data_IF_714817414359
#
_entry.id   IF_714817414359
#
_cell.length_a   1.000
_cell.length_b   1.000
_cell.length_c   1.000
_cell.angle_alpha   90.00
_cell.angle_beta   90.00
_cell.angle_gamma   90.00
#
_symmetry.space_group_name_H-M   'P 1'
#
loop_
_entity.id
_entity.type
_entity.pdbx_description
1 polymer ?
#
# COMPACT_ATOMS: atom_id res chain seq x y z
N UNK A 1 57.97 6.72 28.54
CA UNK A 1 58.30 4.98 28.78
C UNK A 1 57.94 4.32 27.68
N UNK A 2 58.99 3.67 26.86
CA UNK A 2 58.50 2.70 25.28
C UNK A 2 58.76 3.43 24.65
N UNK A 3 59.85 3.00 23.41
CA UNK A 3 60.32 3.12 21.82
C UNK A 3 59.20 2.30 21.69
N UNK A 4 59.10 2.13 19.95
CA UNK A 4 60.27 1.82 18.84
C UNK A 4 59.05 2.16 17.32
N UNK A 5 60.08 2.60 16.64
CA UNK A 5 60.72 2.11 15.27
C UNK A 5 59.75 1.71 14.49
N UNK A 6 59.46 1.59 13.07
CA UNK A 6 60.49 1.84 12.01
C UNK A 6 59.80 2.18 10.85
N UNK A 7 60.85 3.04 9.77
CA UNK A 7 60.72 3.93 8.90
C UNK A 7 60.54 3.12 7.12
N UNK A 8 60.71 3.94 5.82
CA UNK A 8 59.73 3.75 4.98
C UNK A 8 60.42 3.22 3.66
N UNK A 9 60.06 3.04 2.40
CA UNK A 9 60.55 3.07 1.41
C UNK A 9 59.51 2.82 0.05
N UNK A 10 59.53 3.60 -0.54
CA UNK A 10 59.71 4.29 -1.92
C UNK A 10 59.48 3.04 -2.83
N UNK A 11 58.85 2.78 -4.32
CA UNK A 11 59.60 2.91 -5.38
C UNK A 11 58.35 3.08 -6.22
N UNK A 12 58.79 4.39 -7.26
CA UNK A 12 57.90 4.18 -8.82
C UNK A 12 58.71 3.22 -9.41
N UNK A 13 57.90 2.60 -10.06
CA UNK A 13 57.82 2.04 -11.40
C UNK A 13 57.09 2.84 -12.71
N UNK A 14 58.04 3.34 -13.60
CA UNK A 14 57.45 3.69 -15.06
C UNK A 14 57.79 2.11 -15.63
N UNK A 15 56.60 2.13 -16.52
CA UNK A 15 57.00 1.74 -18.40
C UNK A 15 55.89 1.32 -19.09
N UNK A 16 55.42 2.29 -19.70
CA UNK A 16 55.17 2.36 -21.43
C UNK A 16 55.67 0.79 -21.94
N UNK A 17 54.73 0.17 -22.63
CA UNK A 17 54.72 -0.33 -23.87
C UNK A 17 53.82 -0.15 -24.50
N UNK A 18 53.85 0.18 -26.01
CA UNK A 18 52.83 0.65 -27.64
C UNK A 18 53.92 -0.85 -28.15
N UNK A 19 52.60 -1.52 -28.51
CA UNK A 19 52.56 -2.00 -30.23
C UNK A 19 51.19 -3.15 -30.05
N UNK A 20 50.26 -2.36 -30.55
CA UNK A 20 49.99 -3.06 -32.08
C UNK A 20 49.58 -4.68 -32.89
N UNK A 21 48.18 -4.80 -32.69
CA UNK A 21 47.79 -5.62 -33.28
C UNK A 21 46.71 -5.16 -34.02
N UNK A 22 46.54 -5.01 -35.18
CA UNK A 22 45.53 -4.69 -36.38
C UNK A 22 44.56 -5.87 -36.31
N UNK A 23 43.17 -5.48 -37.09
CA UNK A 23 42.26 -6.06 -37.57
C UNK A 23 41.84 -7.50 -37.15
N UNK A 24 40.54 -7.82 -36.72
CA UNK A 24 39.44 -8.90 -37.00
C UNK A 24 38.08 -8.41 -37.49
N UNK A 25 37.78 -8.10 -38.36
CA UNK A 25 36.42 -7.85 -39.16
C UNK A 25 35.63 -8.88 -38.93
N UNK A 26 34.30 -8.33 -39.16
CA UNK A 26 32.68 -8.58 -39.34
C UNK A 26 32.42 -10.20 -38.18
N UNK A 27 31.78 -9.57 -37.01
CA UNK A 27 30.39 -10.12 -37.58
C UNK A 27 29.61 -9.70 -36.24
N UNK A 28 28.50 -8.56 -36.57
CA UNK A 28 27.38 -8.41 -35.73
C UNK A 28 26.48 -9.10 -35.95
N UNK A 29 26.04 -10.02 -36.23
CA UNK A 29 24.80 -11.31 -36.71
C UNK A 29 23.70 -10.54 -35.65
N UNK A 30 22.60 -9.78 -36.12
CA UNK A 30 21.74 -10.30 -35.42
C UNK A 30 20.70 -11.41 -34.96
N UNK A 31 21.07 -11.65 -33.97
CA UNK A 31 19.99 -12.98 -33.29
C UNK A 31 19.83 -12.30 -31.82
N UNK A 32 18.75 -11.97 -31.53
CA UNK A 32 18.21 -12.57 -30.38
C UNK A 32 16.60 -11.53 -30.04
N UNK A 33 15.63 -11.44 -31.67
CA UNK A 33 14.59 -10.59 -31.19
C UNK A 33 13.63 -11.58 -30.87
N UNK A 34 13.27 -12.62 -30.46
CA UNK A 34 12.44 -13.83 -30.51
C UNK A 34 12.28 -14.17 -28.91
N UNK A 35 13.23 -14.63 -27.96
CA UNK A 35 13.62 -15.24 -26.92
C UNK A 35 12.40 -13.81 -25.65
N UNK A 36 13.65 -12.53 -26.40
CA UNK A 36 12.76 -11.28 -25.25
C UNK A 36 11.44 -10.92 -25.33
N UNK A 37 10.61 -11.45 -26.67
CA UNK A 37 9.39 -11.60 -26.60
C UNK A 37 8.43 -12.66 -26.26
N UNK A 38 9.00 -13.84 -25.95
CA UNK A 38 7.94 -14.65 -24.97
C UNK A 38 8.74 -14.60 -23.50
N UNK A 39 9.53 -14.21 -23.22
CA UNK A 39 10.29 -13.63 -21.36
C UNK A 39 9.12 -12.59 -21.46
N UNK A 40 8.90 -11.46 -22.00
CA UNK A 40 8.17 -10.17 -22.06
C UNK A 40 6.83 -10.65 -21.92
N UNK A 41 6.07 -12.07 -22.37
CA UNK A 41 4.97 -12.25 -22.37
C UNK A 41 4.40 -12.94 -21.41
N UNK A 42 5.25 -13.89 -21.24
CA UNK A 42 5.49 -14.80 -19.56
C UNK A 42 5.05 -13.97 -18.26
N UNK A 43 6.52 -12.87 -18.64
CA UNK A 43 6.11 -12.07 -16.97
C UNK A 43 4.50 -11.55 -16.73
N UNK A 44 3.57 -11.53 -17.91
CA UNK A 44 2.38 -10.57 -17.92
C UNK A 44 1.39 -11.31 -17.25
N UNK A 45 1.35 -12.71 -16.65
CA UNK A 45 0.54 -13.16 -15.90
C UNK A 45 0.21 -12.21 -14.51
N UNK A 46 0.04 -10.84 -14.90
CA UNK A 46 -0.48 -9.86 -13.90
C UNK A 46 -1.34 -10.67 -12.60
N UNK A 47 -0.74 -11.40 -11.55
CA UNK A 47 -1.60 -11.75 -10.45
C UNK A 47 -2.83 -10.72 -10.15
N UNK A 48 -3.94 -10.64 -9.93
CA UNK A 48 -5.19 -9.79 -10.03
C UNK A 48 -5.06 -9.19 -8.76
N UNK A 49 -4.25 -8.08 -7.96
CA UNK A 49 -4.42 -7.95 -7.25
C UNK A 49 -5.53 -7.06 -6.34
N UNK A 50 -6.33 -8.24 -6.17
CA UNK A 50 -7.40 -7.55 -5.29
C UNK A 50 -7.27 -6.91 -3.95
N UNK A 51 -8.00 -6.41 -3.48
CA UNK A 51 -7.81 -5.01 -2.45
C UNK A 51 -9.40 -5.31 -1.84
N UNK A 52 -9.14 -5.18 -0.18
CA UNK A 52 -10.53 -4.73 0.55
C UNK A 52 -11.31 -3.04 0.25
N UNK A 53 -12.10 -2.94 0.45
CA UNK A 53 -12.44 -1.78 0.28
C UNK A 53 -13.84 -1.58 1.29
N UNK A 54 -13.68 -0.12 2.26
CA UNK A 54 -14.40 0.05 2.83
C UNK A 54 -15.38 1.38 2.26
N UNK A 55 -16.30 1.28 2.35
CA UNK A 55 -17.44 2.37 2.20
C UNK A 55 -18.29 2.88 3.40
N UNK A 56 -18.15 4.01 3.61
CA UNK A 56 -18.70 4.87 4.52
C UNK A 56 -20.30 5.34 3.49
N UNK A 57 -21.18 5.39 4.52
CA UNK A 57 -22.49 5.86 4.24
C UNK A 57 -22.90 6.88 4.74
N UNK A 58 -24.55 7.66 4.72
CA UNK A 58 -25.23 8.56 5.92
C UNK A 58 -26.52 7.18 5.84
N UNK A 59 -26.90 7.01 6.99
CA UNK A 59 -27.59 5.85 7.73
C UNK A 59 -28.93 6.08 7.41
N UNK A 60 -30.03 5.47 6.96
CA UNK A 60 -31.55 5.75 6.79
C UNK A 60 -32.15 4.34 6.94
N UNK A 61 -33.24 4.76 6.19
CA UNK A 61 -33.83 3.63 5.92
C UNK A 61 -33.30 2.30 5.30
N UNK A 62 -32.46 2.49 4.46
CA UNK A 62 -31.62 1.89 3.36
C UNK A 62 -30.29 1.24 3.66
N UNK A 63 -29.47 2.07 4.13
CA UNK A 63 -28.12 1.66 4.82
C UNK A 63 -28.16 1.91 6.30
N UNK A 64 -26.70 0.76 6.95
CA UNK A 64 -27.17 0.58 8.04
C UNK A 64 -25.50 1.01 8.71
N UNK A 65 -24.64 1.63 7.63
CA UNK A 65 -23.35 1.41 8.28
C UNK A 65 -21.99 1.87 7.33
N UNK A 66 -21.00 0.82 8.03
CA UNK A 66 -20.02 0.95 6.96
C UNK A 66 -19.95 -0.67 5.95
N UNK A 67 -20.10 -0.78 4.34
CA UNK A 67 -19.90 -1.81 3.70
C UNK A 67 -18.77 -1.82 3.57
N UNK A 68 -18.20 -3.35 2.89
CA UNK A 68 -17.41 -3.75 2.68
C UNK A 68 -17.33 -4.61 1.18
N UNK A 69 -16.18 -4.99 -0.23
CA UNK A 69 -16.42 -6.06 -1.17
C UNK A 69 -14.63 -5.49 -1.50
N UNK A 70 -14.58 -6.90 -2.37
CA UNK A 70 -13.54 -6.87 -3.15
C UNK A 70 -13.03 -6.18 -4.05
N UNK A 71 -12.28 -5.35 -4.54
CA UNK A 71 -12.13 -4.87 -5.67
C UNK A 71 -10.81 -5.11 -6.58
N UNK A 72 -10.81 -5.82 -7.91
CA UNK A 72 -9.66 -6.34 -8.23
C UNK A 72 -9.21 -5.18 -9.45
N UNK A 73 -7.86 -4.41 -8.22
CA UNK A 73 -7.31 -2.87 -9.12
C UNK A 73 -7.20 -3.56 -10.79
N UNK A 74 -6.97 -4.43 -11.29
CA UNK A 74 -6.68 -4.86 -12.44
C UNK A 74 -8.11 -4.69 -13.42
N UNK A 75 -8.52 -5.37 -13.28
CA UNK A 75 -10.08 -5.49 -14.01
C UNK A 75 -11.40 -4.40 -13.74
N UNK A 76 -10.98 -4.08 -12.57
CA UNK A 76 -11.86 -2.76 -12.45
C UNK A 76 -13.33 -3.53 -11.86
N UNK A 77 -13.37 -4.75 -11.91
CA UNK A 77 -14.74 -5.29 -11.23
C UNK A 77 -14.56 -5.51 -9.72
N UNK A 78 -15.35 -4.89 -9.02
CA UNK A 78 -16.33 -4.80 -7.64
C UNK A 78 -17.27 -6.37 -7.50
N UNK A 79 -16.45 -7.14 -6.13
CA UNK A 79 -17.48 -8.32 -5.64
C UNK A 79 -18.45 -8.06 -5.01
N UNK A 80 -18.98 -8.97 -4.37
CA UNK A 80 -20.14 -9.10 -3.69
C UNK A 80 -19.96 -7.73 -2.31
N UNK A 81 -21.51 -7.23 -2.28
CA UNK A 81 -21.26 -6.05 -0.99
C UNK A 81 -21.99 -6.77 -0.20
N UNK A 82 -21.12 -6.09 1.57
CA UNK A 82 -21.02 -7.23 2.59
C UNK A 82 -21.41 -5.97 3.69
N UNK A 83 -22.32 -6.26 4.63
CA UNK A 83 -22.12 -5.01 5.69
C UNK A 83 -20.76 -5.48 6.78
N UNK A 84 -19.98 -4.31 6.69
CA UNK A 84 -19.00 -4.69 7.31
C UNK A 84 -18.95 -4.32 8.96
N UNK A 85 -19.33 -3.61 9.34
CA UNK A 85 -20.41 -2.91 10.67
C UNK A 85 -21.55 -1.61 10.41
N UNK A 86 -22.36 -2.39 11.89
CA UNK A 86 -23.45 -1.32 11.76
C UNK A 86 -22.72 0.14 12.74
N UNK A 87 -23.22 1.28 12.43
CA UNK A 87 -22.48 2.69 12.86
C UNK A 87 -23.56 3.89 11.98
N UNK A 88 -23.81 4.81 12.74
CA UNK A 88 -24.64 6.02 12.25
C UNK A 88 -24.24 6.67 11.82
N UNK A 89 -23.87 7.25 10.50
CA UNK A 89 -23.80 8.20 9.17
C UNK A 89 -22.54 8.02 9.09
N UNK A 90 -21.98 6.86 9.09
CA UNK A 90 -20.29 6.94 8.81
C UNK A 90 -19.33 7.56 7.66
N UNK A 91 -19.81 8.80 7.39
CA UNK A 91 -19.65 9.88 6.30
C UNK A 91 -18.36 9.95 5.98
N UNK A 92 -17.14 9.61 7.09
CA UNK A 92 -15.59 9.29 6.26
C UNK A 92 -14.66 8.36 6.83
N UNK A 93 -14.17 7.60 6.84
CA UNK A 93 -13.56 6.32 7.23
C UNK A 93 -11.52 6.71 6.89
N UNK A 94 -10.82 6.15 7.87
CA UNK A 94 -9.67 5.92 7.46
C UNK A 94 -9.15 4.61 8.20
N UNK A 95 -7.86 4.40 7.58
CA UNK A 95 -7.51 2.75 7.92
C UNK A 95 -6.38 3.51 8.26
N UNK A 96 -5.48 3.03 9.57
CA UNK A 96 -4.28 3.35 10.47
C UNK A 96 -3.40 2.40 9.54
N UNK A 97 -2.21 3.30 9.56
CA UNK A 97 -1.35 2.71 8.48
C UNK A 97 -0.64 0.85 8.77
N UNK A 98 -0.85 0.71 10.20
CA UNK A 98 -0.84 -0.53 10.54
C UNK A 98 -1.54 -1.78 9.74
N UNK A 99 -2.84 -1.07 9.44
CA UNK A 99 -3.88 -2.20 8.60
C UNK A 99 -4.83 -3.25 9.50
N UNK A 100 -4.35 -2.61 10.68
CA UNK A 100 -5.74 -3.52 11.93
C UNK A 100 -6.55 -2.67 12.21
N UNK A 101 -6.70 -1.27 12.45
CA UNK A 101 -7.68 -0.41 12.68
C UNK A 101 -8.13 0.62 11.31
N UNK A 102 -9.89 1.15 11.71
CA UNK A 102 -10.83 1.83 11.01
C UNK A 102 -10.82 2.65 11.81
N UNK A 103 -10.97 3.68 11.38
CA UNK A 103 -11.68 4.98 12.48
C UNK A 103 -12.99 5.69 11.23
N UNK A 104 -14.08 5.80 11.93
CA UNK A 104 -15.48 6.12 11.36
C UNK A 104 -15.46 7.58 11.87
N UNK A 105 -16.02 9.05 11.40
CA UNK A 105 -16.54 10.23 11.54
C UNK A 105 -17.94 9.79 11.64
N UNK A 106 -18.46 9.73 12.42
CA UNK A 106 -20.28 9.44 12.40
C UNK A 106 -20.60 10.89 12.37
N UNK A 107 -21.60 11.26 11.41
CA UNK A 107 -21.99 13.12 11.35
C UNK A 107 -23.68 12.77 11.77
N UNK A 108 -23.77 13.13 13.01
CA UNK A 108 -25.00 13.19 13.53
C UNK A 108 -25.65 14.35 14.41
N UNK A 109 -26.41 14.48 14.50
CA UNK A 109 -27.00 16.12 15.39
C UNK A 109 -26.86 16.02 16.65
N UNK A 110 -26.62 14.60 17.16
CA UNK A 110 -27.06 14.17 18.47
C UNK A 110 -26.14 13.01 18.70
N UNK A 111 -25.20 12.52 19.69
CA UNK A 111 -24.49 11.62 20.16
C UNK A 111 -24.55 11.39 21.53
N UNK A 112 -24.63 10.79 21.79
CA UNK A 112 -25.09 10.21 23.62
C UNK A 112 -25.16 11.16 24.58
N UNK A 113 -26.49 11.69 24.32
CA UNK A 113 -27.07 13.06 24.54
C UNK A 113 -26.87 14.22 24.70
N UNK A 114 -25.55 14.46 23.60
CA UNK A 114 -24.48 16.23 23.04
C UNK A 114 -25.77 16.30 22.18
N UNK A 115 -26.02 17.41 22.48
CA UNK A 115 -26.94 18.27 21.03
C UNK A 115 -25.18 18.66 20.56
N UNK A 116 -25.76 18.76 18.76
CA UNK A 116 -24.91 18.95 18.32
C UNK A 116 -23.60 18.61 17.93
N UNK A 117 -23.92 17.18 18.36
CA UNK A 117 -22.47 16.35 18.03
C UNK A 117 -22.64 15.04 17.60
N UNK A 118 -21.72 14.95 16.93
CA UNK A 118 -21.15 13.57 15.90
C UNK A 118 -20.04 12.64 16.86
N UNK A 119 -19.93 11.46 16.31
CA UNK A 119 -19.13 10.64 17.02
C UNK A 119 -17.79 10.13 16.42
N UNK A 120 -16.58 9.72 17.05
CA UNK A 120 -15.73 9.14 16.50
C UNK A 120 -15.59 7.68 17.22
N UNK A 121 -16.07 6.52 16.13
CA UNK A 121 -16.08 5.43 16.22
C UNK A 121 -14.84 4.17 15.48
N UNK A 122 -14.09 3.69 16.82
CA UNK A 122 -12.62 3.18 16.01
C UNK A 122 -13.36 0.82 16.05
N UNK A 123 -13.24 0.76 15.43
CA UNK A 123 -12.95 -0.47 15.03
C UNK A 123 -11.63 -1.05 14.52
N UNK A 124 -11.93 -2.46 15.45
CA UNK A 124 -10.84 -3.97 14.55
C UNK A 124 -10.78 -4.38 13.13
N UNK A 125 -10.13 -4.26 12.28
CA UNK A 125 -9.95 -5.35 11.45
C UNK A 125 -10.06 -6.42 11.45
N UNK A 126 -10.78 -7.65 11.66
CA UNK A 126 -10.57 -9.00 11.27
C UNK A 126 -10.31 -9.26 9.99
N UNK A 127 -8.90 -9.89 10.34
CA UNK A 127 -7.99 -9.95 8.79
C UNK A 127 -8.20 -10.90 7.70
N UNK A 128 -9.12 -11.62 8.41
CA UNK A 128 -9.67 -12.53 6.97
C UNK A 128 -11.04 -12.78 6.07
N UNK A 129 -12.16 -11.95 7.02
CA UNK A 129 -13.40 -11.53 6.90
C UNK A 129 -13.59 -10.07 6.32
N UNK A 130 -12.92 -9.39 6.72
CA UNK A 130 -12.62 -7.87 6.69
C UNK A 130 -14.14 -7.32 7.84
N UNK A 131 -14.95 -7.59 8.41
CA UNK A 131 -15.50 -7.38 9.57
C UNK A 131 -15.17 -6.55 10.73
N UNK A 132 -15.65 -5.64 10.69
CA UNK A 132 -15.62 -4.19 12.12
C UNK A 132 -15.45 -4.62 13.10
N UNK A 133 -14.83 -5.14 14.15
CA UNK A 133 -15.14 -5.14 15.84
C UNK A 133 -15.42 -3.39 16.33
N UNK A 134 -16.36 -3.39 16.85
CA UNK A 134 -16.43 -1.48 17.54
C UNK A 134 -15.46 -1.87 18.58
N UNK A 135 -14.12 -0.61 18.92
CA UNK A 135 -13.42 -0.75 19.90
C UNK A 135 -13.74 0.15 20.87
N UNK A 136 -14.34 1.17 20.30
CA UNK A 136 -14.50 2.49 21.11
C UNK A 136 -15.22 3.61 20.49
N UNK A 137 -16.01 4.26 21.61
CA UNK A 137 -16.24 5.25 20.71
C UNK A 137 -16.70 7.08 21.87
N UNK A 138 -16.36 7.99 20.99
CA UNK A 138 -16.41 9.22 21.70
C UNK A 138 -16.86 10.23 21.17
N UNK A 139 -17.50 11.49 21.39
CA UNK A 139 -18.31 12.53 20.92
C UNK A 139 -17.18 13.26 20.28
N UNK A 140 -17.22 13.84 19.11
CA UNK A 140 -16.60 14.68 18.73
C UNK A 140 -17.00 16.48 18.90
N UNK A 141 -18.01 16.92 19.84
CA UNK A 141 -18.81 17.92 20.12
C UNK A 141 -18.80 18.59 19.10
N UNK A 142 -19.24 18.27 17.57
CA UNK A 142 -19.19 19.17 16.74
C UNK A 142 -19.95 17.97 15.67
N UNK A 143 -21.50 18.68 15.15
CA UNK A 143 -22.20 17.72 14.62
C UNK A 143 -21.69 17.18 12.54
N UNK A 144 -20.81 18.37 12.24
CA UNK A 144 -20.50 17.74 10.79
C UNK A 144 -18.64 17.72 10.31
N UNK A 145 -18.18 17.29 9.59
CA UNK A 145 -16.72 16.94 9.57
C UNK A 145 -16.16 18.46 9.21
#
# INVERSE_FOLDING_TARGET
MMTILSKPVSCLAVMLSLAAVLATTATIEAADGADKKKARKKVRKKVPRNVRVYVGTYTGEKSKGIYQFEFNTRTGKAGKVSLAAETPSPSFLAIHPGGKHVFAVNETTEWEGLENSGGLSSFEIDAKTGQLSLMNQQPTRGAHP
#
